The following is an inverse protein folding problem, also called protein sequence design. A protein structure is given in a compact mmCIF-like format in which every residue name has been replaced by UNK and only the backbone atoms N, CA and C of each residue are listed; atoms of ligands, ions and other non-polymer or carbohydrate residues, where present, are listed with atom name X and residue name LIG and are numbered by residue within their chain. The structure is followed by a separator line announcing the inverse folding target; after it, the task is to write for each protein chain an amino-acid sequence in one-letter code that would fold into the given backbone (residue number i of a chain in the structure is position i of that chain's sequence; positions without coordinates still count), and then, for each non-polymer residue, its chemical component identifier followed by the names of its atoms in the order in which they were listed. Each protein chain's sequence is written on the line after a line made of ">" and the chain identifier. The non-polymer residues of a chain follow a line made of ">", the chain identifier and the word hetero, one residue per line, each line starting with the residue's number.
data_IF_428191540651
#
_entry.id   IF_428191540651
#
_cell.length_a   1.000
_cell.length_b   1.000
_cell.length_c   1.000
_cell.angle_alpha   90.00
_cell.angle_beta   90.00
_cell.angle_gamma   90.00
#
_symmetry.space_group_name_H-M   'P 1'
#
loop_
_entity.id
_entity.type
_entity.pdbx_description
1 polymer ?
#
# COMPACT_ATOMS: atom_id res chain seq x y z
N UNK A 1 7.35 -15.09 10.17
CA UNK A 1 7.36 -13.77 10.76
C UNK A 1 7.08 -12.44 9.92
N UNK A 2 6.00 -12.07 10.05
CA UNK A 2 6.32 -10.83 8.87
C UNK A 2 6.92 -9.19 9.69
N UNK A 3 7.77 -8.62 9.06
CA UNK A 3 8.52 -7.73 9.19
C UNK A 3 7.73 -6.10 8.23
N UNK A 4 7.22 -6.48 7.21
CA UNK A 4 6.79 -5.48 6.41
C UNK A 4 5.81 -5.49 5.79
N UNK A 5 4.84 -4.43 5.93
CA UNK A 5 3.25 -4.87 5.10
C UNK A 5 3.12 -3.73 3.96
N UNK A 6 3.10 -4.22 2.89
CA UNK A 6 2.83 -2.99 1.32
C UNK A 6 2.13 -3.11 1.16
N UNK A 7 0.91 -2.12 1.41
CA UNK A 7 -0.13 -1.77 0.27
C UNK A 7 -0.31 -1.16 -1.32
N UNK A 8 -0.55 -1.49 -2.13
CA UNK A 8 -1.27 -0.77 -3.41
C UNK A 8 -1.82 0.19 -2.52
N UNK A 9 -2.33 0.98 -3.78
CA UNK A 9 -2.98 1.97 -3.33
C UNK A 9 -4.26 1.98 -4.19
N UNK A 10 -4.25 2.62 -5.27
CA UNK A 10 -6.10 2.46 -6.09
C UNK A 10 -6.92 1.45 -5.75
N UNK A 11 -8.03 1.27 -5.64
CA UNK A 11 -8.77 -0.02 -4.94
C UNK A 11 -8.98 -0.53 -4.02
N UNK A 12 -7.22 -0.28 -3.46
CA UNK A 12 -6.58 -0.83 -1.75
C UNK A 12 -7.13 0.14 -1.04
N UNK A 13 -6.52 1.18 -0.84
CA UNK A 13 -6.51 2.40 0.18
C UNK A 13 -8.11 2.94 -0.30
N UNK A 14 -8.46 3.26 -1.35
CA UNK A 14 -9.38 4.13 -1.54
C UNK A 14 -10.33 3.28 -2.53
N UNK A 15 -10.95 3.66 -2.94
CA UNK A 15 -12.63 3.28 -3.46
C UNK A 15 -12.51 3.93 -5.22
N UNK A 16 -11.19 4.64 -5.50
CA UNK A 16 -10.89 5.60 -6.85
C UNK A 16 -10.03 4.41 -7.44
N UNK A 17 -10.32 4.28 -8.80
CA UNK A 17 -9.56 3.29 -9.72
C UNK A 17 -8.64 3.74 -10.27
N UNK A 18 -8.17 5.19 -10.54
CA UNK A 18 -6.70 6.02 -10.85
C UNK A 18 -6.82 7.02 -10.86
N UNK A 19 -6.14 7.20 -9.34
CA UNK A 19 -5.95 8.61 -9.17
C UNK A 19 -4.94 9.18 -10.16
N UNK A 20 -4.64 8.94 -10.99
CA UNK A 20 -3.43 9.49 -12.21
C UNK A 20 -4.15 10.96 -12.80
N UNK A 21 -5.59 10.38 -13.24
CA UNK A 21 -6.09 11.09 -13.45
C UNK A 21 -6.83 12.81 -13.35
N UNK A 22 -6.65 12.02 -11.49
CA UNK A 22 -6.90 13.60 -11.47
C UNK A 22 -6.12 15.22 -11.21
N UNK A 23 -7.23 16.03 -11.68
CA UNK A 23 -7.55 17.51 -12.17
C UNK A 23 -6.62 18.43 -10.66
N UNK A 24 -5.78 19.49 -10.92
CA UNK A 24 -5.93 19.95 -10.10
C UNK A 24 -6.76 21.41 -10.09
N UNK A 25 -7.37 22.09 -8.93
CA UNK A 25 -6.61 21.81 -7.27
C UNK A 25 -7.21 21.04 -7.38
N UNK A 26 -6.67 20.38 -6.04
CA UNK A 26 -7.10 19.15 -5.33
C UNK A 26 -7.99 19.64 -3.76
N UNK A 27 -9.42 19.18 -3.73
CA UNK A 27 -9.84 19.59 -2.41
C UNK A 27 -10.47 18.80 -1.55
N UNK A 28 -9.68 18.87 -0.57
CA UNK A 28 -10.05 17.61 1.03
C UNK A 28 -11.53 18.37 1.24
N UNK A 29 -12.71 17.12 1.10
CA UNK A 29 -13.75 17.34 1.45
C UNK A 29 -14.22 17.33 3.25
N UNK A 30 -13.60 15.71 3.53
CA UNK A 30 -13.09 15.83 4.84
C UNK A 30 -11.86 14.46 4.64
N UNK A 31 -11.97 13.85 6.33
CA UNK A 31 -10.75 13.51 6.71
C UNK A 31 -10.49 12.28 5.84
N UNK A 32 -11.45 11.91 5.41
CA UNK A 32 -11.55 10.41 4.34
C UNK A 32 -11.69 10.77 2.93
N UNK A 33 -12.25 12.07 2.30
CA UNK A 33 -12.25 12.09 1.15
C UNK A 33 -12.00 13.16 0.30
N UNK A 34 -11.38 12.88 -0.70
CA UNK A 34 -10.61 13.93 -1.79
C UNK A 34 -11.56 13.87 -3.45
N UNK A 35 -11.60 15.35 -3.45
CA UNK A 35 -12.11 16.00 -4.85
C UNK A 35 -11.25 16.34 -5.89
N UNK A 36 -11.28 16.19 -7.15
CA UNK A 36 -10.30 16.96 -8.44
C UNK A 36 -11.54 18.05 -8.58
N UNK A 37 -11.08 19.14 -9.42
CA UNK A 37 -11.37 20.05 -9.99
C UNK A 37 -12.69 19.01 -11.60
N UNK A 38 -12.69 17.81 -11.63
CA UNK A 38 -13.61 17.81 -12.43
C UNK A 38 -14.74 16.99 -11.65
N UNK A 39 -14.24 17.29 -10.09
CA UNK A 39 -15.80 16.44 -9.24
C UNK A 39 -15.35 14.92 -9.41
N UNK A 40 -14.27 14.28 -9.76
CA UNK A 40 -13.97 12.81 -9.08
C UNK A 40 -13.59 12.85 -8.04
N UNK A 41 -13.81 12.01 -7.43
CA UNK A 41 -14.07 11.98 -5.67
C UNK A 41 -12.94 10.63 -5.31
N UNK A 42 -12.44 10.33 -4.26
CA UNK A 42 -12.24 9.19 -3.67
C UNK A 42 -12.35 9.18 -2.32
N UNK A 43 -12.92 7.91 -1.69
CA UNK A 43 -13.18 7.69 -0.63
C UNK A 43 -11.79 6.79 0.37
N UNK A 44 -11.58 7.06 1.23
CA UNK A 44 -11.01 6.06 1.57
C UNK A 44 -11.86 5.34 1.85
N UNK A 45 -11.12 3.70 1.83
CA UNK A 45 -12.11 2.45 2.74
C UNK A 45 -12.17 2.82 4.50
N UNK A 46 -13.02 2.19 5.14
CA UNK A 46 -13.33 2.01 6.63
C UNK A 46 -12.08 1.48 7.39
N UNK A 47 -11.35 2.18 8.18
CA UNK A 47 -10.32 1.00 8.65
C UNK A 47 -8.91 1.30 8.53
N UNK A 48 -9.09 2.14 6.90
CA UNK A 48 -7.27 2.04 7.07
C UNK A 48 -6.77 3.38 7.06
N UNK A 49 -7.15 4.08 8.06
CA UNK A 49 -6.85 4.90 8.76
C UNK A 49 -5.38 4.62 10.09
N UNK A 50 -6.97 3.36 10.83
CA UNK A 50 -6.58 2.62 12.13
C UNK A 50 -6.00 1.86 11.85
N UNK A 51 -5.74 1.16 10.94
CA UNK A 51 -5.13 -0.02 10.46
C UNK A 51 -3.89 0.42 10.07
N UNK A 52 -3.41 1.73 9.19
CA UNK A 52 -2.26 1.83 9.18
C UNK A 52 -1.69 2.31 10.07
N UNK A 53 -2.22 3.22 11.21
CA UNK A 53 -1.46 3.73 12.64
C UNK A 53 -1.22 2.99 13.66
N UNK A 54 -2.25 1.71 13.30
CA UNK A 54 -2.01 0.24 14.51
C UNK A 54 -0.64 -0.35 14.23
N UNK A 55 -0.39 -0.84 12.16
CA UNK A 55 0.56 -1.70 12.04
C UNK A 55 2.20 -0.63 12.42
N UNK A 56 1.88 0.62 12.21
CA UNK A 56 3.26 1.17 12.62
C UNK A 56 3.49 1.51 13.86
N UNK A 57 2.63 0.76 15.11
CA UNK A 57 2.49 1.39 16.22
C UNK A 57 3.31 -0.03 17.03
N UNK A 58 2.57 -1.08 15.97
CA UNK A 58 3.45 -2.29 16.56
C UNK A 58 4.82 -2.50 16.04
N UNK A 59 5.57 -1.62 15.53
CA UNK A 59 6.81 -1.41 14.52
C UNK A 59 7.08 -2.34 13.70
N UNK A 60 6.10 -2.36 12.36
CA UNK A 60 5.62 -3.09 11.20
C UNK A 60 6.65 -2.13 10.24
N UNK A 61 7.50 -2.25 9.26
CA UNK A 61 7.43 -1.44 8.13
C UNK A 61 6.46 -1.19 7.15
N UNK A 62 5.89 -0.25 7.13
CA UNK A 62 4.92 0.28 6.08
C UNK A 62 5.58 0.60 4.76
N UNK A 63 4.95 0.21 3.19
CA UNK A 63 5.47 0.80 2.63
C UNK A 63 4.54 0.89 1.58
N UNK A 64 4.28 1.09 0.26
CA UNK A 64 3.27 1.47 -0.45
C UNK A 64 4.11 1.11 -1.95
N UNK A 65 3.29 0.86 -2.76
CA UNK A 65 3.53 0.38 -4.19
C UNK A 65 2.33 0.45 -5.34
N UNK A 66 2.76 1.71 -5.45
CA UNK A 66 1.24 2.32 -6.32
C UNK A 66 1.73 1.91 -8.08
N UNK A 67 0.55 1.43 -8.71
CA UNK A 67 0.73 2.02 -10.33
C UNK A 67 0.16 3.15 -10.41
N UNK A 68 0.83 4.20 -10.17
CA UNK A 68 0.42 5.77 -10.45
C UNK A 68 2.04 6.81 -10.83
N UNK A 69 1.22 8.51 -11.60
CA UNK A 69 2.28 9.29 -11.74
C UNK A 69 2.42 9.51 -10.37
N UNK A 70 4.09 9.48 -9.79
CA UNK A 70 4.35 9.62 -8.27
C UNK A 70 4.12 11.28 -7.84
N UNK A 71 4.10 12.01 -8.54
CA UNK A 71 3.28 13.38 -8.17
C UNK A 71 1.80 13.46 -8.27
N UNK A 72 1.50 12.58 -8.74
CA UNK A 72 0.06 12.56 -7.92
C UNK A 72 -0.17 11.70 -6.97
N UNK A 73 0.52 10.60 -7.17
CA UNK A 73 0.50 9.47 -5.76
C UNK A 73 1.08 10.67 -4.18
N UNK A 74 1.94 11.09 -4.52
CA UNK A 74 2.53 11.73 -3.45
C UNK A 74 1.45 13.30 -2.94
N UNK A 75 0.78 14.00 -4.19
CA UNK A 75 -0.35 14.76 -3.60
C UNK A 75 -1.81 14.21 -3.03
N UNK A 76 -1.80 12.88 -4.02
CA UNK A 76 -3.53 12.68 -2.64
C UNK A 76 -2.57 12.40 -1.78
N UNK A 77 -1.51 11.52 -1.08
CA UNK A 77 -1.20 11.19 -0.15
C UNK A 77 -1.10 12.08 1.38
N UNK A 78 -0.52 13.20 0.65
CA UNK A 78 -0.11 14.79 1.53
C UNK A 78 -1.70 15.46 2.01
N UNK A 79 -2.30 15.62 0.73
CA UNK A 79 -4.19 16.18 1.17
C UNK A 79 -4.35 14.99 2.24
N UNK A 80 -4.15 13.88 2.18
CA UNK A 80 -5.09 12.97 2.79
C UNK A 80 -4.17 12.49 4.46
N UNK A 81 -2.95 13.29 4.33
CA UNK A 81 -2.57 13.49 5.49
C UNK A 81 -1.85 11.59 6.00
N UNK A 82 -1.78 10.40 5.03
CA UNK A 82 -1.56 8.75 4.59
C UNK A 82 0.24 9.14 4.68
N UNK A 83 0.64 9.84 4.06
CA UNK A 83 2.35 10.23 4.01
C UNK A 83 3.34 9.56 5.27
N UNK A 84 2.74 10.15 6.46
CA UNK A 84 3.62 9.66 7.45
C UNK A 84 3.21 8.52 8.40
N UNK A 85 2.37 7.50 7.66
CA UNK A 85 2.36 6.21 7.64
C UNK A 85 3.58 5.57 7.09
N UNK A 86 3.41 5.21 5.92
CA UNK A 86 4.78 5.11 5.21
C UNK A 86 5.92 5.44 5.85
N UNK A 87 6.96 4.31 5.79
CA UNK A 87 8.26 4.34 5.33
C UNK A 87 9.04 4.73 3.98
N UNK A 88 8.52 3.98 2.70
CA UNK A 88 8.47 4.12 1.87
C UNK A 88 7.63 3.75 1.09
N UNK A 89 7.86 4.76 0.01
CA UNK A 89 6.36 5.05 -0.92
C UNK A 89 7.09 4.58 -2.24
N UNK A 90 6.95 3.72 -3.36
CA UNK A 90 7.57 3.61 -4.94
C UNK A 90 6.01 3.60 -5.76
N UNK A 91 5.88 4.91 -6.32
CA UNK A 91 4.69 5.35 -7.10
C UNK A 91 5.72 4.85 -8.44
N UNK A 92 5.33 4.04 -9.79
CA UNK A 92 5.75 4.16 -11.19
C UNK A 92 4.69 4.15 -12.05
N UNK A 93 4.66 4.65 -13.00
CA UNK A 93 3.96 4.95 -14.08
C UNK A 93 3.66 3.39 -14.94
N UNK A 94 4.22 2.18 -14.16
CA UNK A 94 3.73 1.39 -15.34
C UNK A 94 3.42 -0.07 -13.53
N UNK A 95 3.12 -0.81 -14.29
CA UNK A 95 2.17 -2.07 -12.65
C UNK A 95 3.28 -3.00 -12.49
N UNK A 96 4.64 -3.18 -12.73
CA UNK A 96 5.28 -4.12 -12.22
C UNK A 96 5.54 -4.10 -10.55
N UNK A 97 4.96 -4.64 -9.87
CA UNK A 97 4.67 -4.69 -8.39
C UNK A 97 5.99 -5.41 -8.25
N UNK A 98 6.58 -6.10 -8.62
CA UNK A 98 8.12 -7.12 -8.42
C UNK A 98 9.13 -6.39 -8.50
N UNK A 99 9.14 -4.89 -9.33
CA UNK A 99 10.29 -3.99 -9.67
C UNK A 99 10.15 -2.93 -7.93
N UNK A 100 8.79 -2.63 -7.69
CA UNK A 100 8.45 -1.66 -6.93
C UNK A 100 8.69 -2.10 -5.36
N UNK A 101 8.29 -3.52 -4.64
CA UNK A 101 8.25 -4.32 -4.13
C UNK A 101 10.58 -4.37 -3.95
N UNK A 102 11.09 -4.74 -4.73
CA UNK A 102 12.83 -4.41 -4.91
C UNK A 102 13.21 -3.31 -4.43
N UNK A 103 12.61 -2.22 -5.01
CA UNK A 103 13.07 -1.08 -4.68
C UNK A 103 12.54 -0.74 -2.99
N UNK A 104 11.45 -1.06 -2.69
CA UNK A 104 11.21 -1.11 -1.33
C UNK A 104 11.72 -1.80 -0.50
N UNK A 105 12.34 -2.80 -0.40
CA UNK A 105 13.41 -3.49 -0.30
C UNK A 105 15.06 -3.28 0.02
N UNK A 106 15.01 -2.79 -0.85
CA UNK A 106 16.27 -1.44 -1.53
C UNK A 106 16.50 -0.60 -0.22
N UNK A 107 15.51 0.32 -0.53
CA UNK A 107 15.32 1.88 0.12
C UNK A 107 15.00 1.03 2.22
N UNK A 108 14.39 0.66 2.77
CA UNK A 108 14.17 -0.40 3.74
C UNK A 108 15.94 -0.79 4.21
N UNK A 109 16.49 -1.38 3.43
CA UNK A 109 17.76 -1.75 3.63
C UNK A 109 18.98 -0.20 4.08
N UNK A 110 18.65 0.74 3.12
CA UNK A 110 19.56 1.55 3.14
C UNK A 110 19.16 2.78 4.26
N UNK A 111 17.92 2.84 4.07
CA UNK A 111 17.61 3.90 5.25
C UNK A 111 17.59 3.50 6.80
N UNK A 112 16.92 2.02 7.20
CA UNK A 112 17.09 1.55 8.34
C UNK A 112 17.80 0.53 8.52
N UNK A 113 18.64 0.06 7.85
CA UNK A 113 19.98 -0.67 7.88
C UNK A 113 19.42 -2.06 8.78
N UNK A 114 17.97 -2.43 7.77
CA UNK A 114 17.06 -3.55 8.36
C UNK A 114 17.20 -4.44 6.51
N UNK A 115 17.41 -6.01 7.06
CA UNK A 115 17.41 -6.40 5.85
C UNK A 115 16.03 -7.17 5.47
N UNK A 116 15.23 -7.34 4.95
CA UNK A 116 14.28 -7.75 4.65
C UNK A 116 14.38 -8.84 3.64
N UNK A 117 13.77 -10.01 4.07
CA UNK A 117 13.66 -11.09 3.31
C UNK A 117 12.72 -11.42 2.78
N UNK A 118 12.19 -11.67 1.07
CA UNK A 118 10.53 -12.25 0.75
C UNK A 118 9.03 -12.67 1.42
N UNK A 119 10.26 -13.47 1.99
CA UNK A 119 8.75 -14.46 3.03
C UNK A 119 8.59 -13.55 4.44
N UNK A 120 9.17 -12.54 4.57
CA UNK A 120 8.75 -11.90 5.69
C UNK A 120 7.96 -10.06 5.09
N UNK A 121 7.64 -10.11 3.80
CA UNK A 121 6.67 -9.10 3.41
C UNK A 121 5.21 -10.33 3.09
N UNK A 122 4.16 -9.28 3.95
CA UNK A 122 2.62 -8.86 3.36
C UNK A 122 2.68 -7.72 2.18
N UNK A 123 2.14 -8.31 1.34
CA UNK A 123 1.59 -7.82 0.19
C UNK A 123 0.20 -7.53 0.00
N UNK A 124 -0.65 -6.28 -0.17
CA UNK A 124 -2.16 -6.59 -0.09
C UNK A 124 -2.54 -5.59 -1.17
N UNK A 125 -2.99 -6.19 -2.47
CA UNK A 125 -3.52 -5.50 -3.56
C UNK A 125 -4.92 -5.64 -3.82
N UNK A 126 -5.31 -5.44 -4.66
CA UNK A 126 -6.75 -5.43 -5.42
C UNK A 126 -7.25 -6.80 -5.98
N UNK A 127 -5.52 -6.46 -7.03
CA UNK A 127 -5.55 -7.56 -8.50
C UNK A 127 -4.74 -8.50 -8.35
N UNK A 128 -5.48 -9.70 -7.88
CA UNK A 128 -4.48 -10.84 -8.06
C UNK A 128 -3.28 -11.21 -9.05
N UNK A 129 -3.96 -10.42 -10.56
CA UNK A 129 -3.10 -10.45 -11.56
C UNK A 129 -1.62 -10.30 -10.98
N UNK A 130 -1.34 -9.21 -10.31
CA UNK A 130 0.06 -8.76 -9.96
C UNK A 130 1.13 -10.01 -9.63
N UNK A 131 0.08 -10.88 -8.77
CA UNK A 131 0.97 -11.71 -7.85
C UNK A 131 1.99 -12.77 -8.68
N UNK A 132 1.48 -13.24 -9.92
CA UNK A 132 2.40 -14.11 -10.38
C UNK A 132 3.74 -14.02 -10.76
N UNK A 133 3.89 -12.84 -11.29
CA UNK A 133 5.33 -12.06 -11.56
C UNK A 133 5.92 -11.56 -10.15
N UNK A 134 5.43 -11.13 -8.91
CA UNK A 134 6.06 -11.21 -7.54
C UNK A 134 6.19 -12.18 -7.17
N UNK A 135 5.51 -13.90 -7.28
CA UNK A 135 6.45 -14.78 -6.68
C UNK A 135 7.65 -15.52 -8.10
N UNK A 136 7.31 -15.06 -9.64
CA UNK A 136 8.44 -15.69 -9.88
C UNK A 136 10.09 -14.86 -9.92
N UNK A 137 10.06 -13.40 -9.68
CA UNK A 137 11.07 -12.96 -9.53
C UNK A 137 11.93 -12.19 -7.81
N UNK A 138 10.66 -12.59 -7.15
CA UNK A 138 10.93 -12.39 -5.35
C UNK A 138 10.57 -13.39 -4.69
N UNK A 139 10.32 -14.53 -5.00
CA UNK A 139 9.73 -16.13 -4.13
C UNK A 139 8.40 -15.66 -3.56
N UNK A 140 8.44 -16.51 -2.23
CA UNK A 140 7.92 -16.57 -1.18
C UNK A 140 7.28 -15.24 -0.60
N UNK A 141 6.67 -14.03 -1.43
CA UNK A 141 6.28 -12.68 -0.85
C UNK A 141 4.75 -13.68 -0.65
N UNK A 142 4.58 -13.33 0.70
CA UNK A 142 2.92 -13.36 1.22
C UNK A 142 1.94 -12.06 0.48
N UNK A 143 1.44 -12.75 -0.72
CA UNK A 143 0.44 -11.84 -1.53
C UNK A 143 -1.10 -12.30 -0.95
N UNK A 144 -2.07 -11.49 -0.63
CA UNK A 144 -3.22 -11.31 -0.38
C UNK A 144 -4.01 -10.20 -1.46
N UNK A 145 -5.01 -10.65 -1.60
CA UNK A 145 -6.51 -10.30 -2.79
C UNK A 145 -7.59 -9.37 -1.89
N UNK A 146 -7.24 -8.19 -1.96
CA UNK A 146 -8.38 -6.99 -1.21
C UNK A 146 -9.67 -7.97 -1.85
N UNK A 147 -10.61 -7.81 -0.69
CA UNK A 147 -12.19 -7.68 -0.81
C UNK A 147 -12.42 -9.38 -1.48
N UNK A 148 -11.11 -10.08 -1.51
CA UNK A 148 -11.35 -11.76 -1.36
C UNK A 148 -10.63 -12.07 -0.71
N UNK A 149 -9.22 -12.26 -0.40
CA UNK A 149 -8.69 -12.67 0.60
C UNK A 149 -8.78 -12.43 1.81
N UNK A 150 -8.51 -10.81 2.18
CA UNK A 150 -9.20 -10.02 3.19
C UNK A 150 -10.10 -9.31 2.66
N UNK A 151 -11.17 -9.22 3.64
CA UNK A 151 -12.51 -8.86 3.13
C UNK A 151 -12.45 -7.47 4.05
N UNK A 152 -11.95 -6.97 5.28
CA UNK A 152 -11.45 -5.74 6.36
C UNK A 152 -10.20 -5.60 6.78
N UNK A 153 -10.05 -4.54 6.63
CA UNK A 153 -8.46 -4.40 7.00
C UNK A 153 -8.65 -4.71 8.84
N UNK A 154 -9.64 -4.98 9.39
CA UNK A 154 -9.36 -5.70 10.88
C UNK A 154 -8.40 -7.07 10.30
N UNK A 155 -8.77 -7.78 9.47
CA UNK A 155 -8.83 -8.83 9.30
C UNK A 155 -6.71 -8.93 9.05
N UNK A 156 -6.19 -8.45 8.68
CA UNK A 156 -4.72 -8.25 8.48
C UNK A 156 -3.98 -8.73 9.72
N UNK A 157 -4.35 -7.96 10.96
CA UNK A 157 -4.20 -8.45 12.38
C UNK A 157 -4.08 -9.44 12.68
N UNK A 158 -5.08 -10.69 12.26
CA UNK A 158 -5.47 -12.16 12.11
C UNK A 158 -4.62 -12.42 11.18
N UNK A 159 -4.33 -12.94 10.44
CA UNK A 159 -3.68 -12.95 9.17
C UNK A 159 -2.06 -12.97 9.65
N UNK A 160 -1.54 -11.96 10.04
CA UNK A 160 -0.11 -11.62 10.64
C UNK A 160 0.11 -12.54 11.65
N UNK A 161 -1.34 -12.66 12.94
CA UNK A 161 -0.84 -13.38 13.79
C UNK A 161 -0.55 -14.99 13.25
N UNK A 162 -1.16 -15.37 12.25
CA UNK A 162 -1.23 -16.76 11.99
C UNK A 162 -0.22 -16.90 11.31
N UNK A 163 0.24 -16.40 10.64
CA UNK A 163 1.81 -16.44 9.76
C UNK A 163 2.73 -16.68 10.53
N UNK A 164 3.01 -15.53 11.60
CA UNK A 164 4.45 -15.61 13.10
C UNK A 164 3.87 -16.69 13.79
N UNK A 165 2.81 -17.42 13.51
CA UNK A 165 2.95 -18.94 14.86
C UNK A 165 3.17 -19.94 14.30
N UNK A 166 3.66 -20.13 12.54
CA UNK A 166 3.77 -21.16 11.73
C UNK A 166 5.64 -21.39 11.91
#
# INVERSE_FOLDING_TARGET
>A
MIKAVVFDADKTLWDHHNISEFEEPLKIVDANTLEDSKGRALHLFPEVRETLRELKNRGYILGLATWNYEEKAIKVLSALDLMQYFHVIVAKPFPYKFLMLSYIMIEIRNRMNVRIKPDEILFLDDRRGHFGNIWLYLGNVKCLEMWKDVTRYVEIFDIIKGVDSE
#
